data_IF_455485149020
#
_entry.id   IF_455485149020
#
_cell.length_a   1.000
_cell.length_b   1.000
_cell.length_c   1.000
_cell.angle_alpha   90.00
_cell.angle_beta   90.00
_cell.angle_gamma   90.00
#
_symmetry.space_group_name_H-M   'P 1'
#
loop_
_entity.id
_entity.type
_entity.pdbx_description
1 polymer ?
#
# COMPACT_ATOMS: atom_id res chain seq x y z
N UNK A 1 -18.00 19.43 -7.73
CA UNK A 1 -17.92 18.82 -8.76
C UNK A 1 -16.10 18.16 -8.68
N UNK A 2 -16.32 17.04 -8.63
CA UNK A 2 -14.86 15.78 -8.61
C UNK A 2 -14.01 16.84 -9.40
N UNK A 3 -12.74 16.88 -8.84
CA UNK A 3 -11.35 16.73 -9.99
C UNK A 3 -11.68 15.75 -11.36
N UNK A 4 -11.28 16.24 -12.69
CA UNK A 4 -11.58 15.56 -13.58
C UNK A 4 -12.98 14.41 -13.91
N UNK A 5 -14.16 15.14 -13.33
CA UNK A 5 -15.50 14.88 -13.41
C UNK A 5 -15.79 13.53 -13.05
N UNK A 6 -14.94 12.99 -11.74
CA UNK A 6 -14.86 11.56 -11.58
C UNK A 6 -16.20 11.70 -10.50
N UNK A 7 -16.82 10.12 -11.13
CA UNK A 7 -17.78 10.14 -10.18
C UNK A 7 -17.80 9.71 -8.47
N UNK A 8 -18.73 9.93 -7.56
CA UNK A 8 -17.97 9.77 -6.03
C UNK A 8 -17.52 8.50 -5.64
N UNK A 9 -17.90 7.64 -6.71
CA UNK A 9 -17.44 6.02 -5.88
C UNK A 9 -16.29 5.36 -7.27
N UNK A 10 -15.90 6.44 -7.59
CA UNK A 10 -14.35 6.11 -8.92
C UNK A 10 -13.48 6.26 -8.35
N UNK A 11 -12.52 5.36 -8.56
CA UNK A 11 -10.93 5.77 -8.84
C UNK A 11 -10.62 6.70 -9.75
N UNK A 12 -9.20 6.52 -9.54
CA UNK A 12 -8.49 7.77 -10.47
C UNK A 12 -8.10 6.53 -11.32
N UNK A 13 -7.26 6.75 -12.13
CA UNK A 13 -7.34 5.63 -13.47
C UNK A 13 -5.61 5.03 -12.71
N UNK A 14 -5.40 3.82 -12.45
CA UNK A 14 -4.62 3.14 -11.91
C UNK A 14 -3.83 2.08 -12.97
N UNK A 15 -2.89 2.23 -12.73
CA UNK A 15 -1.80 0.64 -13.10
C UNK A 15 -1.20 -0.11 -12.13
N UNK A 16 -0.41 -0.62 -12.45
CA UNK A 16 0.30 -1.71 -11.94
C UNK A 16 1.50 -1.70 -13.14
N UNK A 17 2.68 -1.94 -12.72
CA UNK A 17 3.74 -1.89 -14.21
C UNK A 17 4.45 -3.03 -13.22
N UNK A 18 4.71 -4.35 -13.22
CA UNK A 18 5.28 -5.34 -12.84
C UNK A 18 6.66 -5.76 -13.29
N UNK A 19 7.89 -5.26 -12.38
CA UNK A 19 9.33 -5.96 -12.95
C UNK A 19 10.32 -4.20 -13.61
N UNK A 20 9.43 -3.04 -12.62
CA UNK A 20 10.20 -2.02 -12.83
C UNK A 20 11.35 -1.48 -12.16
N UNK A 21 12.25 -2.81 -11.70
CA UNK A 21 13.08 -2.75 -11.29
C UNK A 21 13.97 -3.99 -11.44
N UNK A 22 14.91 -3.96 -12.23
CA UNK A 22 15.41 -5.64 -12.90
C UNK A 22 16.62 -6.02 -11.74
N UNK A 23 16.65 -5.39 -10.51
CA UNK A 23 17.89 -6.31 -9.42
C UNK A 23 17.03 -6.33 -8.30
N UNK A 24 15.83 -6.06 -8.00
CA UNK A 24 14.82 -6.75 -6.94
C UNK A 24 14.34 -8.20 -7.54
N UNK A 25 13.76 -8.88 -6.12
CA UNK A 25 13.46 -10.06 -6.84
C UNK A 25 12.04 -9.83 -6.82
N UNK A 26 11.05 -8.98 -6.46
CA UNK A 26 9.91 -8.74 -7.42
C UNK A 26 9.78 -7.42 -6.97
N UNK A 27 9.18 -6.19 -8.10
CA UNK A 27 9.09 -5.06 -8.19
C UNK A 27 7.77 -4.27 -9.20
N UNK A 28 7.38 -3.59 -8.79
CA UNK A 28 6.36 -2.90 -9.38
C UNK A 28 6.10 -1.13 -8.86
N UNK A 29 5.87 -0.32 -10.21
CA UNK A 29 6.02 0.69 -10.44
C UNK A 29 4.37 1.06 -10.21
N UNK A 30 3.28 1.29 -9.39
CA UNK A 30 2.47 1.75 -9.10
C UNK A 30 1.69 2.79 -8.97
N UNK A 31 0.56 3.60 -10.07
CA UNK A 31 0.39 4.87 -10.41
C UNK A 31 -1.35 4.76 -9.66
N UNK A 32 -1.32 5.63 -9.08
CA UNK A 32 -2.82 6.13 -8.52
C UNK A 32 -3.08 7.44 -9.24
N UNK A 33 -3.78 7.94 -10.47
CA UNK A 33 -3.60 9.22 -11.33
C UNK A 33 -2.34 9.31 -11.08
N UNK A 34 -2.30 10.95 -10.37
CA UNK A 34 -0.54 11.66 -10.18
C UNK A 34 0.09 11.09 -9.46
N UNK A 35 -0.34 9.93 -8.31
CA UNK A 35 0.80 9.25 -6.99
C UNK A 35 1.14 8.25 -8.30
N UNK A 36 2.43 8.10 -7.84
CA UNK A 36 3.53 7.66 -8.55
C UNK A 36 4.44 7.04 -7.38
N UNK A 37 4.90 5.92 -7.43
CA UNK A 37 5.20 4.57 -5.87
C UNK A 37 6.23 3.36 -6.89
N UNK A 38 7.27 3.72 -6.72
CA UNK A 38 8.28 2.62 -7.27
C UNK A 38 8.56 1.53 -5.72
N UNK A 39 7.55 0.51 -6.06
CA UNK A 39 8.17 -1.00 -4.80
C UNK A 39 8.85 -1.77 -5.63
N UNK A 40 9.96 -2.06 -4.18
CA UNK A 40 10.60 -3.16 -4.45
C UNK A 40 10.96 -4.31 -3.47
N UNK A 41 11.20 -5.43 -3.60
CA UNK A 41 10.96 -6.45 -2.87
C UNK A 41 12.56 -6.84 -2.25
N UNK A 42 13.28 -7.27 -1.38
CA UNK A 42 13.96 -7.79 -1.81
C UNK A 42 14.10 -9.02 -0.92
N UNK A 43 15.06 -10.28 -0.47
CA UNK A 43 15.01 -11.27 -0.11
C UNK A 43 16.11 -11.49 0.97
N UNK A 44 16.11 -11.63 2.04
CA UNK A 44 17.32 -12.04 2.51
C UNK A 44 17.18 -13.36 3.04
N UNK A 45 18.21 -14.16 3.12
CA UNK A 45 18.47 -15.42 3.37
C UNK A 45 18.10 -15.77 5.25
N UNK A 46 18.06 -14.67 6.00
CA UNK A 46 18.11 -14.97 7.30
C UNK A 46 17.05 -14.29 8.06
N UNK A 47 16.69 -14.02 9.10
CA UNK A 47 15.66 -13.30 9.97
C UNK A 47 16.18 -12.91 10.96
N UNK A 48 15.54 -11.66 11.26
CA UNK A 48 15.78 -10.91 12.76
C UNK A 48 15.95 -11.72 13.76
N UNK A 49 16.95 -11.64 14.81
CA UNK A 49 17.79 -12.10 15.77
C UNK A 49 16.62 -12.72 17.03
N UNK A 50 15.74 -12.14 17.16
CA UNK A 50 13.96 -12.75 17.71
C UNK A 50 13.38 -13.55 17.37
N UNK A 51 13.51 -14.31 15.37
CA UNK A 51 12.69 -15.08 14.70
C UNK A 51 13.74 -16.39 14.50
N UNK A 52 14.73 -16.21 14.69
CA UNK A 52 15.80 -17.19 14.58
C UNK A 52 15.57 -18.33 15.15
N UNK A 53 15.65 -19.67 14.38
CA UNK A 53 15.15 -20.57 15.40
C UNK A 53 14.24 -21.19 15.00
N UNK A 54 12.94 -20.26 15.08
CA UNK A 54 11.34 -20.45 15.25
C UNK A 54 10.81 -21.13 13.66
N UNK A 55 11.40 -21.16 13.12
CA UNK A 55 11.02 -21.87 11.51
C UNK A 55 10.35 -21.36 10.84
N UNK A 56 10.07 -19.82 11.46
CA UNK A 56 9.27 -18.26 10.72
C UNK A 56 9.85 -17.44 9.74
N UNK A 57 9.37 -17.51 8.47
CA UNK A 57 9.34 -16.06 8.13
C UNK A 57 9.44 -14.31 8.41
N UNK A 58 9.83 -13.62 8.29
CA UNK A 58 9.43 -12.10 8.27
C UNK A 58 9.43 -11.39 7.07
N UNK A 59 8.21 -10.25 6.82
CA UNK A 59 7.80 -9.20 6.01
C UNK A 59 7.85 -7.53 6.58
N UNK A 60 8.63 -7.03 6.25
CA UNK A 60 8.97 -5.50 6.67
C UNK A 60 8.76 -4.67 5.68
N UNK A 61 9.05 -3.42 5.43
CA UNK A 61 8.76 -2.10 5.03
C UNK A 61 9.06 -1.63 5.27
N UNK A 62 9.76 -0.54 4.27
CA UNK A 62 10.51 0.83 4.54
C UNK A 62 9.51 2.16 3.42
N UNK A 63 9.59 3.05 3.94
CA UNK A 63 8.79 4.08 2.79
C UNK A 63 9.82 5.52 3.00
N UNK A 64 9.38 5.83 2.02
CA UNK A 64 10.39 7.10 1.64
C UNK A 64 9.68 7.83 0.71
N UNK A 65 10.05 9.38 0.55
CA UNK A 65 9.41 10.28 -0.31
C UNK A 65 10.71 11.25 -1.10
N UNK A 66 10.66 11.11 -2.16
CA UNK A 66 11.79 11.91 -2.98
C UNK A 66 11.81 13.34 -2.98
N UNK A 67 13.07 14.22 -3.02
CA UNK A 67 12.93 15.36 -2.60
C UNK A 67 11.65 16.07 -3.65
N UNK A 68 11.42 15.62 -4.54
CA UNK A 68 10.86 16.28 -5.65
C UNK A 68 9.69 15.52 -5.91
N UNK A 69 9.03 14.54 -4.85
CA UNK A 69 8.20 13.46 -5.05
C UNK A 69 6.63 15.05 -4.84
N UNK A 70 6.91 16.02 -4.51
CA UNK A 70 5.91 17.20 -4.43
C UNK A 70 6.51 18.65 -4.76
N UNK A 71 4.98 19.65 -5.27
CA UNK A 71 5.21 21.05 -5.71
C UNK A 71 6.72 21.49 -5.46
N UNK A 72 6.89 21.23 -4.38
CA UNK A 72 8.25 21.70 -3.51
C UNK A 72 9.26 20.97 -2.74
N UNK A 73 10.55 21.09 -3.24
CA UNK A 73 11.42 20.47 -3.08
C UNK A 73 11.33 20.12 -1.13
N UNK A 74 11.21 18.81 -0.63
CA UNK A 74 11.79 18.35 0.63
C UNK A 74 13.25 17.87 0.68
N UNK A 75 13.77 17.89 1.94
CA UNK A 75 15.11 17.45 2.34
C UNK A 75 14.81 16.24 2.41
N UNK A 76 15.90 15.29 2.18
CA UNK A 76 16.28 13.91 2.29
C UNK A 76 16.46 13.70 3.66
N UNK A 77 15.29 12.64 4.22
CA UNK A 77 15.48 12.31 5.93
C UNK A 77 16.89 12.00 6.27
N UNK A 78 17.56 10.97 4.69
CA UNK A 78 18.73 10.63 5.31
C UNK A 78 19.90 11.82 5.78
N UNK A 79 19.79 13.06 5.22
CA UNK A 79 20.22 14.51 5.42
C UNK A 79 20.44 14.82 7.14
N UNK A 80 19.12 14.74 7.67
CA UNK A 80 18.45 14.92 8.73
C UNK A 80 18.85 13.89 9.79
N UNK A 81 19.45 12.95 9.39
CA UNK A 81 20.13 12.09 10.49
C UNK A 81 18.60 10.91 11.11
N UNK A 82 17.37 11.32 10.95
CA UNK A 82 16.30 10.60 11.43
C UNK A 82 15.68 10.62 10.82
N UNK A 83 14.36 9.26 10.39
CA UNK A 83 12.78 9.39 9.97
C UNK A 83 11.91 10.42 10.65
N UNK A 84 11.30 10.67 10.10
CA UNK A 84 9.82 11.37 10.25
C UNK A 84 8.54 10.46 11.06
N UNK A 85 8.58 11.16 11.93
CA UNK A 85 6.82 10.17 12.59
C UNK A 85 6.29 9.43 11.54
N UNK A 86 6.09 10.33 10.35
CA UNK A 86 5.12 9.23 9.56
C UNK A 86 5.86 8.66 8.42
N UNK A 87 7.07 8.96 8.12
CA UNK A 87 7.44 7.96 7.57
C UNK A 87 7.59 6.72 8.31
N UNK A 88 7.96 6.77 9.89
CA UNK A 88 8.09 5.25 10.67
C UNK A 88 6.48 5.08 10.93
N UNK A 89 5.71 5.25 10.54
CA UNK A 89 3.93 5.18 11.20
C UNK A 89 3.71 4.15 9.72
N UNK A 90 3.79 5.19 8.39
CA UNK A 90 3.58 4.38 7.08
C UNK A 90 3.97 2.94 6.85
N UNK A 91 5.61 3.25 6.95
CA UNK A 91 6.45 1.66 7.29
C UNK A 91 6.03 0.61 7.92
N UNK A 92 5.68 1.05 8.92
CA UNK A 92 4.76 -0.28 9.58
C UNK A 92 3.41 -0.44 9.76
N UNK A 93 2.64 0.16 8.79
CA UNK A 93 1.34 0.19 8.45
C UNK A 93 1.63 -0.84 6.83
N UNK A 94 2.72 -0.73 6.28
CA UNK A 94 2.71 -1.42 4.96
C UNK A 94 2.55 -3.07 5.67
N UNK A 95 4.01 -3.12 6.19
CA UNK A 95 4.93 -3.86 6.82
C UNK A 95 3.34 -4.73 7.56
N UNK A 96 2.65 -4.43 7.89
CA UNK A 96 1.74 -4.89 8.92
C UNK A 96 0.39 -5.73 7.85
N UNK A 97 0.25 -4.58 7.05
CA UNK A 97 -0.20 -4.95 6.09
C UNK A 97 -0.73 -6.20 5.37
N UNK A 98 0.87 -6.18 5.12
CA UNK A 98 1.88 -7.42 3.99
C UNK A 98 1.46 -8.80 4.63
N UNK A 99 2.10 -8.84 5.89
CA UNK A 99 1.93 -9.84 6.89
C UNK A 99 0.85 -10.24 6.85
N UNK A 100 -0.47 -9.41 6.65
CA UNK A 100 -1.83 -10.13 7.04
C UNK A 100 -2.47 -10.98 6.09
N UNK A 101 -1.61 -11.40 5.02
CA UNK A 101 -1.88 -12.19 3.52
C UNK A 101 -0.73 -12.78 3.06
N UNK A 102 0.00 -13.25 4.02
CA UNK A 102 1.27 -14.47 3.65
C UNK A 102 1.67 -15.60 4.96
N UNK A 103 1.54 -16.31 4.42
CA UNK A 103 1.67 -17.59 5.87
C UNK A 103 3.45 -17.26 5.77
N UNK A 104 3.64 -16.80 7.10
CA UNK A 104 5.53 -16.67 7.39
C UNK A 104 5.75 -18.04 7.75
N UNK A 105 4.80 -19.04 8.28
CA UNK A 105 5.61 -20.44 8.51
C UNK A 105 6.06 -21.32 6.82
N UNK A 106 5.27 -20.97 6.20
CA UNK A 106 5.57 -21.43 4.70
C UNK A 106 6.70 -20.31 3.89
N UNK A 107 6.85 -19.43 4.38
CA UNK A 107 7.95 -18.52 3.82
C UNK A 107 8.91 -19.00 4.35
N UNK A 108 9.22 -20.07 5.14
CA UNK A 108 10.50 -19.89 6.29
C UNK A 108 11.28 -19.16 6.82
N UNK A 109 12.13 -19.80 7.47
CA UNK A 109 13.47 -18.41 7.95
C UNK A 109 14.00 -17.68 6.73
N UNK A 110 13.13 -16.37 5.97
CA UNK A 110 13.72 -15.56 5.07
C UNK A 110 12.87 -14.19 5.65
N UNK A 111 13.80 -13.45 5.56
CA UNK A 111 13.86 -11.72 5.78
C UNK A 111 12.98 -11.46 3.99
N UNK A 112 11.79 -10.92 3.40
CA UNK A 112 11.22 -9.93 2.55
C UNK A 112 11.39 -8.37 3.16
N UNK A 113 11.85 -7.60 2.54
CA UNK A 113 12.21 -5.79 2.87
C UNK A 113 11.60 -5.79 1.40
N UNK A 114 10.55 -5.06 1.62
CA UNK A 114 9.67 -3.91 0.95
C UNK A 114 9.88 -2.66 1.34
N UNK A 115 10.28 -2.22 -0.15
CA UNK A 115 10.89 -0.54 0.00
C UNK A 115 9.44 0.29 -0.87
N UNK A 116 9.09 1.02 -0.61
CA UNK A 116 8.23 2.21 -0.94
C UNK A 116 8.49 3.69 -1.93
N UNK A 117 9.49 3.37 -2.45
CA UNK A 117 10.01 5.22 -2.67
C UNK A 117 8.87 5.87 -3.38
N UNK A 118 8.10 6.99 -2.72
CA UNK A 118 7.22 7.99 -3.61
C UNK A 118 8.27 8.90 -4.52
N UNK A 119 7.74 7.96 -5.88
CA UNK A 119 8.05 9.17 -6.83
C UNK A 119 7.56 10.86 -7.21
N UNK A 120 6.30 10.52 -7.10
CA UNK A 120 5.31 11.40 -7.49
C UNK A 120 4.07 11.17 -6.16
N UNK A 121 3.38 12.51 -6.04
CA UNK A 121 2.48 12.00 -4.52
C UNK A 121 1.44 13.49 -5.09
N UNK A 122 0.22 12.93 -5.17
CA UNK A 122 -1.44 13.22 -5.60
C UNK A 122 -2.44 12.94 -4.17
N UNK A 123 -2.28 13.10 -3.13
CA UNK A 123 -2.73 11.87 -2.70
C UNK A 123 -2.84 10.69 -1.93
N UNK A 124 -3.00 9.85 -1.35
CA UNK A 124 -3.17 8.37 -0.90
C UNK A 124 -1.51 7.57 -1.11
N UNK A 125 -0.57 8.22 -0.83
CA UNK A 125 0.91 7.88 -1.03
C UNK A 125 1.02 6.85 -0.27
N UNK A 126 0.43 6.37 0.91
CA UNK A 126 0.40 5.19 1.87
C UNK A 126 -0.35 4.07 1.23
N UNK A 127 -1.69 3.89 0.86
CA UNK A 127 -2.24 3.25 0.11
C UNK A 127 -1.61 2.48 -1.82
N UNK A 128 -1.25 3.75 -2.00
CA UNK A 128 -0.47 3.38 -3.60
C UNK A 128 0.48 2.22 -2.77
N UNK A 129 1.32 2.79 -1.60
CA UNK A 129 2.79 2.12 -1.27
C UNK A 129 2.14 0.55 -1.19
N UNK A 130 1.02 0.67 -0.10
CA UNK A 130 0.48 -0.66 0.24
C UNK A 130 -0.26 -2.05 -0.82
N UNK A 131 -0.60 -1.47 -1.86
CA UNK A 131 -1.65 -2.00 -3.08
C UNK A 131 -0.56 -2.35 -3.88
N UNK A 132 0.84 -1.45 -4.14
CA UNK A 132 2.23 -1.66 -5.02
C UNK A 132 2.93 -2.62 -4.31
N UNK A 133 3.02 -2.44 -3.39
CA UNK A 133 3.74 -3.68 -2.19
C UNK A 133 3.02 -5.09 -2.19
N UNK A 134 1.93 -5.01 -2.60
CA UNK A 134 1.57 -6.39 -2.46
C UNK A 134 2.20 -7.07 -4.00
N UNK A 135 2.20 -6.17 -5.08
CA UNK A 135 2.47 -7.17 -6.44
C UNK A 135 3.72 -7.35 -6.59
N UNK A 136 4.68 -6.69 -5.67
CA UNK A 136 6.16 -6.22 -5.71
C UNK A 136 6.76 -7.73 -4.82
N UNK A 137 6.35 -7.97 -3.52
CA UNK A 137 5.75 -9.08 -2.47
C UNK A 137 5.30 -10.11 -3.45
N UNK A 138 4.64 -10.03 -3.68
CA UNK A 138 4.11 -11.28 -4.70
C UNK A 138 5.17 -11.95 -5.66
N UNK A 139 5.37 -10.60 -6.28
CA UNK A 139 6.30 -11.44 -7.98
C UNK A 139 7.49 -12.11 -7.08
N UNK A 140 8.26 -11.37 -5.43
CA UNK A 140 9.46 -11.75 -5.21
C UNK A 140 8.84 -13.15 -4.40
N UNK A 141 7.73 -13.74 -3.92
CA UNK A 141 7.58 -14.97 -3.26
C UNK A 141 7.73 -15.92 -4.64
N UNK A 142 6.96 -15.59 -6.14
CA UNK A 142 6.93 -16.55 -7.37
C UNK A 142 8.47 -16.38 -7.69
N UNK A 143 9.13 -15.81 -7.40
CA UNK A 143 10.62 -15.89 -7.88
C UNK A 143 11.35 -17.11 -6.57
N UNK A 144 11.05 -17.17 -5.52
CA UNK A 144 11.19 -18.38 -4.59
C UNK A 144 10.51 -19.74 -5.25
N UNK A 145 9.84 -19.50 -5.50
CA UNK A 145 8.86 -20.83 -5.63
C UNK A 145 9.93 -20.93 -7.15
N UNK A 146 10.29 -20.15 -8.51
CA UNK A 146 10.82 -20.65 -9.97
C UNK A 146 12.28 -20.73 -9.70
N UNK A 147 12.73 -20.79 -8.52
CA UNK A 147 14.45 -21.05 -8.16
C UNK A 147 14.23 -22.02 -7.78
N UNK A 148 12.95 -22.61 -7.09
CA UNK A 148 12.82 -24.31 -6.13
C UNK A 148 12.93 -23.62 -4.67
N UNK A 149 13.39 -22.88 -4.11
CA UNK A 149 13.36 -22.20 -3.05
C UNK A 149 11.69 -22.91 -1.91
N UNK A 150 10.88 -22.94 -2.42
CA UNK A 150 9.64 -22.51 -2.29
C UNK A 150 8.52 -23.86 -3.12
N UNK A 151 7.79 -24.60 -2.67
CA UNK A 151 7.12 -25.28 -2.68
C UNK A 151 5.78 -24.56 -3.73
N UNK A 152 5.28 -23.30 -3.60
CA UNK A 152 3.69 -22.62 -3.55
C UNK A 152 4.02 -21.16 -3.01
N UNK A 153 3.83 -20.54 -3.58
CA UNK A 153 3.58 -18.87 -3.42
C UNK A 153 2.76 -18.85 -2.09
N UNK A 154 3.70 -18.23 -0.65
CA UNK A 154 3.02 -18.05 0.54
C UNK A 154 2.05 -16.97 0.76
N UNK A 155 1.69 -16.51 -0.10
CA UNK A 155 0.24 -15.60 0.04
C UNK A 155 -0.77 -16.00 -0.38
N UNK A 156 -1.94 -16.26 0.46
CA UNK A 156 -2.97 -16.49 0.50
C UNK A 156 -4.44 -15.38 0.37
N UNK A 157 -4.04 -14.41 0.08
CA UNK A 157 -5.43 -13.59 0.10
C UNK A 157 -4.35 -12.22 -0.81
N UNK A 158 -5.61 -11.84 -2.01
CA UNK A 158 -5.20 -10.68 -2.80
C UNK A 158 -5.59 -9.19 -1.66
N UNK A 159 -4.94 -8.04 -1.55
CA UNK A 159 -5.17 -7.03 -0.67
C UNK A 159 -4.67 -6.01 -1.25
N UNK A 160 -5.30 -4.90 -1.05
CA UNK A 160 -5.51 -3.46 -1.62
C UNK A 160 -5.70 -2.74 -0.82
N UNK A 161 -5.08 -1.35 -0.64
CA UNK A 161 -5.82 -0.16 0.00
C UNK A 161 -6.09 1.16 -0.54
N UNK A 162 -6.99 1.88 -0.43
CA UNK A 162 -7.74 2.84 -1.16
C UNK A 162 -7.95 3.96 0.35
N UNK A 163 -7.94 5.27 0.05
CA UNK A 163 -8.43 6.40 0.78
C UNK A 163 -9.85 6.20 0.20
N UNK A 164 -10.42 6.82 1.35
CA UNK A 164 -12.18 7.60 1.47
C UNK A 164 -11.84 8.79 2.24
N UNK A 165 -12.88 9.78 2.05
CA UNK A 165 -13.23 11.11 2.73
C UNK A 165 -14.42 11.58 2.28
N UNK A 166 -14.70 12.31 3.50
CA UNK A 166 -15.91 13.57 3.46
C UNK A 166 -15.28 14.76 3.14
N UNK A 167 -16.02 15.14 1.77
CA UNK A 167 -15.42 16.68 0.88
C UNK A 167 -16.92 16.64 0.71
N UNK A 168 -17.20 18.25 1.26
CA UNK A 168 -18.30 19.01 1.07
C UNK A 168 -19.64 18.60 1.26
N UNK A 169 -19.72 17.59 2.75
CA UNK A 169 -20.69 16.47 2.88
C UNK A 169 -20.86 15.67 2.26
N UNK A 170 -19.95 15.02 0.83
CA UNK A 170 -20.13 14.15 0.15
C UNK A 170 -19.00 13.36 0.41
N UNK A 171 -19.54 11.42 0.62
CA UNK A 171 -18.45 10.19 0.92
C UNK A 171 -17.79 10.30 -0.61
N UNK A 172 -16.30 10.24 -0.65
CA UNK A 172 -15.79 10.02 -1.82
C UNK A 172 -14.49 8.66 -1.58
N UNK A 173 -14.66 7.94 -3.04
CA UNK A 173 -13.40 7.23 -2.81
C UNK A 173 -12.46 7.61 -3.19
N UNK A 174 -11.27 7.29 -3.42
CA UNK A 174 -9.66 7.41 -3.91
C UNK A 174 -9.42 8.49 -4.12
N UNK A 175 -9.06 9.48 -2.91
CA UNK A 175 -9.39 11.28 -2.68
C UNK A 175 -7.32 11.44 -3.47
N UNK A 176 -7.93 12.39 -4.45
CA UNK A 176 -6.53 13.21 -4.50
C UNK A 176 -6.23 14.46 -4.11
N UNK A 177 -4.68 15.20 -4.00
CA UNK A 177 -4.54 15.76 -3.18
C UNK A 177 -5.08 17.11 -2.57
N UNK A 178 -6.24 17.32 -3.76
CA UNK A 178 -6.81 18.57 -3.19
C UNK A 178 -7.98 18.33 -2.44
N UNK A 179 -8.64 17.20 -2.47
CA UNK A 179 -9.74 16.78 -2.26
C UNK A 179 -9.56 16.20 -0.58
N UNK A 180 -8.36 16.07 -0.38
CA UNK A 180 -7.53 14.85 0.58
C UNK A 180 -7.29 16.28 1.79
N UNK A 181 -6.92 17.60 1.03
CA UNK A 181 -6.35 18.87 1.65
C UNK A 181 -7.55 19.23 2.65
N UNK A 182 -8.82 19.30 1.79
CA UNK A 182 -10.12 20.27 1.58
C UNK A 182 -11.31 18.94 2.72
N UNK A 183 -10.50 17.88 2.97
CA UNK A 183 -11.71 16.69 3.63
C UNK A 183 -11.59 16.99 4.69
N UNK A 184 -13.19 16.97 5.16
CA UNK A 184 -13.93 17.30 6.50
C UNK A 184 -13.32 15.66 7.46
N UNK A 185 -13.43 14.58 7.09
CA UNK A 185 -12.58 13.05 7.57
C UNK A 185 -12.08 13.02 6.33
N UNK A 186 -10.88 12.18 6.72
CA UNK A 186 -10.13 11.17 5.76
C UNK A 186 -10.14 9.71 6.45
N UNK A 187 -9.87 8.71 5.87
CA UNK A 187 -10.29 7.44 5.73
C UNK A 187 -9.04 6.65 5.15
N UNK A 188 -8.44 5.69 5.60
CA UNK A 188 -7.56 5.00 5.07
C UNK A 188 -8.14 3.32 5.08
N UNK A 189 -8.20 2.49 4.12
CA UNK A 189 -8.96 1.25 4.20
C UNK A 189 -7.69 0.46 3.44
N UNK A 190 -7.38 -0.75 4.29
CA UNK A 190 -6.94 -2.12 3.99
C UNK A 190 -7.61 -3.60 3.63
N UNK A 191 -7.47 -3.58 3.18
CA UNK A 191 -8.53 -5.13 2.90
C UNK A 191 -8.20 -6.22 2.18
N UNK A 192 -8.85 -7.40 2.09
CA UNK A 192 -8.43 -8.21 1.62
C UNK A 192 -9.65 -8.64 0.21
N UNK A 193 -9.36 -8.89 -1.18
CA UNK A 193 -10.54 -9.02 -1.94
C UNK A 193 -12.15 -9.64 -1.87
N UNK A 194 -11.94 -10.43 -0.38
CA UNK A 194 -12.90 -11.00 0.20
C UNK A 194 -13.95 -10.15 1.18
N UNK A 195 -13.46 -9.02 1.04
CA UNK A 195 -13.53 -8.02 2.48
C UNK A 195 -13.42 -8.30 3.50
N UNK A 196 -12.47 -8.63 4.00
CA UNK A 196 -11.74 -8.84 5.20
C UNK A 196 -11.01 -7.75 5.61
N UNK A 197 -11.10 -7.27 6.62
CA UNK A 197 -10.80 -5.62 7.11
C UNK A 197 -9.48 -5.95 7.86
N UNK A 198 -8.15 -5.86 7.35
CA UNK A 198 -7.22 -5.65 7.62
C UNK A 198 -6.76 -4.60 8.66
N UNK A 199 -6.89 -3.52 8.47
CA UNK A 199 -6.63 -1.92 8.45
C UNK A 199 -7.72 -1.13 8.57
N UNK A 200 -8.16 -0.29 9.25
CA UNK A 200 -8.79 0.79 8.99
C UNK A 200 -8.49 2.29 9.97
N UNK A 201 -8.28 3.15 9.55
CA UNK A 201 -7.38 4.53 10.05
C UNK A 201 -8.83 5.48 9.38
N UNK A 202 -9.48 6.07 10.76
CA UNK A 202 -9.99 6.92 10.15
C UNK A 202 -10.29 8.71 11.18
N UNK A 203 -9.97 9.94 10.75
CA UNK A 203 -9.84 10.42 11.38
C UNK A 203 -10.88 11.69 10.56
N UNK A 204 -11.70 12.75 11.92
CA UNK A 204 -12.45 13.88 11.67
C UNK A 204 -11.05 15.05 11.69
N UNK A 205 -11.05 16.19 10.66
CA UNK A 205 -10.34 17.16 11.02
C UNK A 205 -11.23 18.45 12.03
N UNK A 206 -12.29 18.16 11.79
CA UNK A 206 -12.85 19.57 12.14
C UNK A 206 -14.13 19.31 12.87
N UNK A 207 -15.05 18.25 12.45
CA UNK A 207 -15.75 18.18 13.30
C UNK A 207 -16.24 16.44 13.27
N UNK A 208 -17.21 15.81 14.47
CA UNK A 208 -16.98 14.52 14.24
C UNK A 208 -18.43 13.45 13.29
N UNK A 209 -17.61 12.55 12.05
CA UNK A 209 -18.39 11.87 11.48
C UNK A 209 -19.11 11.09 11.78
N UNK A 210 -20.29 10.05 11.87
CA UNK A 210 -21.68 9.54 12.04
C UNK A 210 -20.79 8.36 11.63
N UNK A 211 -21.36 7.75 12.33
CA UNK A 211 -21.48 5.99 11.95
C UNK A 211 -22.22 5.73 10.74
N UNK A 212 -22.88 5.95 10.28
CA UNK A 212 -23.77 5.74 9.06
C UNK A 212 -23.06 6.60 7.94
N UNK A 213 -21.65 7.13 7.99
CA UNK A 213 -20.86 7.74 7.13
C UNK A 213 -19.64 6.99 7.51
N UNK A 214 -19.41 6.58 8.42
CA UNK A 214 -18.55 5.31 8.27
C UNK A 214 -18.85 4.56 7.68
N UNK A 215 -19.95 3.74 7.71
CA UNK A 215 -20.72 2.43 7.00
C UNK A 215 -20.46 3.03 5.48
N UNK A 216 -20.43 4.06 5.03
CA UNK A 216 -20.83 4.52 3.39
C UNK A 216 -19.34 4.72 3.04
N UNK A 217 -18.25 4.92 3.66
CA UNK A 217 -17.34 5.00 3.50
C UNK A 217 -16.31 3.79 3.26
N UNK A 218 -16.79 2.40 4.10
CA UNK A 218 -16.57 1.33 4.09
C UNK A 218 -17.01 0.70 2.79
N UNK A 219 -18.17 0.90 2.48
CA UNK A 219 -19.11 0.82 1.17
C UNK A 219 -18.22 0.52 -0.22
N UNK A 220 -17.64 2.23 0.01
CA UNK A 220 -16.91 2.81 -0.92
C UNK A 220 -15.37 2.47 -1.22
N UNK A 221 -14.69 1.73 0.07
CA UNK A 221 -14.01 0.96 0.24
C UNK A 221 -13.75 -0.24 -0.43
N UNK A 222 -14.61 -1.15 -0.05
CA UNK A 222 -14.83 -2.16 -0.44
C UNK A 222 -14.96 -2.68 -2.35
N UNK A 223 -15.41 -1.24 -2.75
CA UNK A 223 -15.74 -1.61 -3.63
C UNK A 223 -14.60 -1.35 -4.53
N UNK A 224 -13.92 -0.20 -4.51
CA UNK A 224 -12.59 0.45 -4.91
C UNK A 224 -11.44 -0.41 -4.93
N UNK A 225 -11.64 -1.18 -3.51
CA UNK A 225 -10.59 -2.51 -3.65
C UNK A 225 -10.65 -4.09 -4.22
N UNK A 226 -11.79 -4.37 -4.32
CA UNK A 226 -12.39 -5.35 -5.18
C UNK A 226 -11.69 -4.93 -6.87
N UNK A 227 -11.73 -3.40 -7.59
CA UNK A 227 -11.34 -2.98 -8.46
C UNK A 227 -9.93 -3.09 -8.56
N UNK A 228 -9.34 -2.45 -7.69
CA UNK A 228 -7.65 -2.43 -6.98
C UNK A 228 -7.30 -4.16 -7.63
N UNK A 229 -7.64 -5.45 -6.63
CA UNK A 229 -7.35 -6.59 -6.83
C UNK A 229 -7.36 -7.09 -8.09
N UNK A 230 -8.86 -6.73 -9.09
CA UNK A 230 -8.48 -7.08 -9.90
C UNK A 230 -7.32 -6.64 -11.02
N UNK A 231 -7.07 -5.38 -10.66
CA UNK A 231 -5.89 -4.95 -11.91
C UNK A 231 -4.85 -5.30 -11.26
N UNK A 232 -4.35 -5.57 -9.73
CA UNK A 232 -3.40 -6.71 -9.83
C UNK A 232 -3.06 -7.62 -10.19
N UNK A 233 -4.38 -8.75 -9.49
CA UNK A 233 -4.15 -9.87 -10.70
C UNK A 233 -3.84 -10.15 -12.23
N UNK A 234 -4.21 -8.77 -12.72
CA UNK A 234 -3.89 -8.48 -13.97
C UNK A 234 -2.70 -8.64 -14.69
N UNK A 235 -2.13 -7.34 -13.54
CA UNK A 235 -0.83 -7.54 -13.76
C UNK A 235 0.25 -8.41 -13.38
N UNK A 236 -0.08 -9.76 -12.63
CA UNK A 236 1.03 -10.60 -12.68
C UNK A 236 0.86 -12.00 -13.15
N UNK A 237 -0.30 -11.80 -14.24
CA UNK A 237 -0.48 -13.19 -14.74
C UNK A 237 0.95 -12.67 -16.26
#
# INVERSE_FOLDING_TARGET
MRPNNRALDQLRDVSFEPGANAYAEGSCLVKFGGTHVLCTASIDAGVPRWLKGKGRGWVTAEYGMLPRSTHTRNSREAARGKQSGRTIEISRLIGRSLRAVIDLEKLGERQIIVDCDVMQADGGTRTASISGGWVALWLACEKLVKDGELTENPMFANMAAVSCGIVDGDCRLDLEYTEDSAAQADANFVLTDKGGIIEVQASAEDTPFTADEMNELTRLAVKGIGELCNLQQAAIK
#
